data_IF_146634651423
#
_entry.id   IF_146634651423
#
_cell.length_a   1.000
_cell.length_b   1.000
_cell.length_c   1.000
_cell.angle_alpha   90.00
_cell.angle_beta   90.00
_cell.angle_gamma   90.00
#
_symmetry.space_group_name_H-M   'P 1'
#
loop_
_entity.id
_entity.type
_entity.pdbx_description
1 polymer ?
#
# COMPACT_ATOMS: atom_id res chain seq x y z
N UNK A 1 -33.56 -50.10 -9.45
CA UNK A 1 -33.23 -48.98 -8.50
C UNK A 1 -31.85 -48.50 -7.39
N UNK A 2 -31.65 -49.62 -6.85
CA UNK A 2 -30.28 -49.05 -6.46
C UNK A 2 -29.16 -48.72 -7.64
N UNK A 3 -28.87 -49.01 -8.55
CA UNK A 3 -27.86 -48.69 -9.34
C UNK A 3 -27.70 -47.71 -9.75
N UNK A 4 -29.40 -46.97 -10.16
CA UNK A 4 -29.85 -46.18 -10.25
C UNK A 4 -29.53 -44.69 -9.56
N UNK A 5 -29.63 -45.09 -8.36
CA UNK A 5 -29.54 -44.13 -6.60
C UNK A 5 -27.65 -44.64 -6.57
N UNK A 6 -27.07 -45.34 -7.18
CA UNK A 6 -25.29 -44.87 -7.11
C UNK A 6 -25.04 -44.17 -8.08
N UNK A 7 -25.28 -44.69 -9.21
CA UNK A 7 -25.18 -43.59 -10.46
C UNK A 7 -25.36 -42.06 -9.81
N UNK A 8 -26.41 -41.86 -9.38
CA UNK A 8 -26.93 -40.28 -9.33
C UNK A 8 -25.82 -39.99 -7.82
N UNK A 9 -25.64 -40.80 -6.86
CA UNK A 9 -24.50 -40.29 -5.90
C UNK A 9 -23.54 -40.18 -5.99
N UNK A 10 -22.95 -41.11 -7.59
CA UNK A 10 -21.31 -40.98 -7.93
C UNK A 10 -21.56 -39.70 -8.74
N UNK A 11 -22.50 -39.30 -9.77
CA UNK A 11 -22.48 -37.75 -10.48
C UNK A 11 -22.64 -36.83 -9.43
N UNK A 12 -23.30 -36.83 -8.25
CA UNK A 12 -23.57 -35.51 -7.10
C UNK A 12 -21.93 -35.82 -6.66
N UNK A 13 -21.37 -36.64 -6.46
CA UNK A 13 -19.97 -36.25 -5.90
C UNK A 13 -18.73 -35.77 -6.56
N UNK A 14 -18.96 -36.57 -7.74
CA UNK A 14 -18.27 -35.09 -8.71
C UNK A 14 -18.48 -34.26 -8.91
N UNK A 15 -19.70 -33.60 -9.15
CA UNK A 15 -19.96 -32.46 -9.17
C UNK A 15 -19.37 -31.67 -7.73
N UNK A 16 -19.91 -32.24 -6.83
CA UNK A 16 -18.85 -31.57 -5.52
C UNK A 16 -17.55 -31.31 -5.96
N UNK A 17 -16.87 -32.34 -6.38
CA UNK A 17 -15.46 -32.10 -6.41
C UNK A 17 -15.07 -31.06 -7.77
N UNK A 18 -15.66 -31.24 -8.81
CA UNK A 18 -15.35 -30.33 -9.82
C UNK A 18 -15.63 -29.01 -9.15
N UNK A 19 -16.78 -28.43 -8.69
CA UNK A 19 -16.83 -27.38 -8.01
C UNK A 19 -15.94 -26.65 -7.00
N UNK A 20 -15.37 -28.03 -6.19
CA UNK A 20 -14.66 -27.47 -4.88
C UNK A 20 -13.23 -27.43 -5.96
N UNK A 21 -13.06 -27.80 -6.84
CA UNK A 21 -11.36 -27.72 -7.95
C UNK A 21 -11.99 -26.42 -8.19
N UNK A 22 -12.80 -26.06 -9.27
CA UNK A 22 -12.66 -25.07 -9.84
C UNK A 22 -12.85 -23.71 -8.83
N UNK A 23 -12.98 -23.74 -7.34
CA UNK A 23 -12.89 -22.84 -6.28
C UNK A 23 -11.33 -22.77 -5.83
N UNK A 24 -10.79 -23.63 -6.01
CA UNK A 24 -9.06 -23.13 -5.82
C UNK A 24 -8.85 -22.95 -6.71
N UNK A 25 -9.03 -23.23 -8.08
CA UNK A 25 -8.39 -22.62 -9.32
C UNK A 25 -8.68 -21.10 -9.18
N UNK A 26 -9.74 -21.16 -9.08
CA UNK A 26 -10.00 -19.49 -9.59
C UNK A 26 -9.56 -18.88 -8.31
N UNK A 27 -9.16 -19.14 -6.63
CA UNK A 27 -8.58 -18.46 -6.06
C UNK A 27 -6.87 -18.69 -6.52
N UNK A 28 -6.38 -19.59 -6.97
CA UNK A 28 -5.04 -19.32 -7.50
C UNK A 28 -4.64 -18.54 -8.37
N UNK A 29 -5.77 -18.06 -9.42
CA UNK A 29 -5.78 -17.53 -10.48
C UNK A 29 -5.90 -16.10 -10.42
N UNK A 30 -6.77 -15.92 -8.90
CA UNK A 30 -7.16 -14.39 -8.98
C UNK A 30 -6.79 -13.56 -7.68
N UNK A 31 -6.56 -14.15 -6.72
CA UNK A 31 -6.06 -13.94 -5.45
C UNK A 31 -4.29 -13.95 -5.51
N UNK A 32 -4.07 -12.67 -4.36
CA UNK A 32 -2.74 -12.83 -3.59
C UNK A 32 -2.37 -13.78 -2.80
N UNK A 33 -1.77 -14.68 -2.95
CA UNK A 33 -1.05 -15.55 -1.61
C UNK A 33 -0.95 -15.06 -0.47
N UNK A 34 0.00 -14.12 -0.58
CA UNK A 34 0.22 -13.13 0.65
C UNK A 34 -0.95 -12.43 0.94
N UNK A 35 -1.87 -11.63 0.66
CA UNK A 35 -2.81 -10.57 1.34
C UNK A 35 -4.31 -11.11 1.05
N UNK A 36 -4.57 -12.04 0.39
CA UNK A 36 -5.41 -12.76 0.14
C UNK A 36 -6.76 -11.55 -0.58
N UNK A 37 -6.37 -10.72 -0.86
CA UNK A 37 -6.71 -9.41 -1.98
C UNK A 37 -6.86 -10.32 -3.47
N UNK A 38 -7.54 -9.54 -4.20
CA UNK A 38 -8.05 -9.56 -5.46
C UNK A 38 -6.11 -9.44 -5.78
N UNK A 39 -5.82 -10.12 -6.93
CA UNK A 39 -3.99 -10.21 -7.68
C UNK A 39 -3.88 -9.59 -8.96
N UNK A 40 -2.61 -9.60 -9.43
CA UNK A 40 -2.43 -8.44 -10.68
C UNK A 40 -3.36 -8.90 -11.28
N UNK A 41 -3.76 -10.39 -11.70
CA UNK A 41 -4.08 -10.86 -13.05
C UNK A 41 -5.94 -10.34 -12.77
N UNK A 42 -6.96 -10.54 -11.77
CA UNK A 42 -7.56 -9.75 -11.29
C UNK A 42 -7.69 -8.44 -11.57
N UNK A 43 -6.88 -7.38 -11.52
CA UNK A 43 -6.60 -6.03 -11.59
C UNK A 43 -6.70 -6.05 -12.93
N UNK A 44 -5.79 -6.55 -13.66
CA UNK A 44 -5.77 -6.25 -15.09
C UNK A 44 -7.10 -6.83 -15.80
N UNK A 45 -7.88 -7.86 -15.21
CA UNK A 45 -9.07 -8.19 -16.05
C UNK A 45 -10.03 -7.15 -15.98
N UNK A 46 -10.13 -6.25 -14.57
CA UNK A 46 -11.31 -5.52 -14.28
C UNK A 46 -10.68 -4.01 -15.31
N UNK A 47 -9.20 -3.66 -15.42
CA UNK A 47 -8.89 -2.59 -16.08
C UNK A 47 -9.09 -2.97 -17.70
N UNK A 48 -9.49 -3.82 -18.10
CA UNK A 48 -9.45 -4.20 -19.62
C UNK A 48 -10.47 -4.51 -19.59
N UNK A 49 -11.68 -5.02 -19.41
CA UNK A 49 -12.99 -5.39 -19.67
C UNK A 49 -14.11 -5.10 -18.90
N UNK A 50 -14.01 -4.27 -18.07
CA UNK A 50 -15.23 -3.22 -17.40
C UNK A 50 -15.06 -1.70 -18.12
N UNK A 51 -16.31 -1.03 -18.23
CA UNK A 51 -16.60 0.23 -18.69
C UNK A 51 -16.87 0.94 -18.03
N UNK A 52 -16.25 2.15 -17.28
CA UNK A 52 -16.86 3.14 -16.00
C UNK A 52 -17.93 3.95 -16.42
N UNK A 53 -18.81 3.79 -15.59
CA UNK A 53 -19.74 4.51 -14.91
C UNK A 53 -18.98 6.22 -14.62
N UNK A 54 -20.24 7.12 -14.75
CA UNK A 54 -19.75 8.21 -14.60
C UNK A 54 -19.59 8.50 -12.95
N UNK A 55 -19.74 7.73 -12.11
CA UNK A 55 -19.36 7.86 -10.73
C UNK A 55 -18.30 6.86 -10.42
N UNK A 56 -17.80 6.15 -11.53
CA UNK A 56 -16.73 5.34 -11.12
C UNK A 56 -15.29 6.23 -11.05
N UNK A 57 -14.78 5.72 -9.60
CA UNK A 57 -13.48 5.96 -8.87
C UNK A 57 -12.37 4.93 -9.52
N UNK A 58 -10.77 5.60 -9.44
CA UNK A 58 -9.91 4.83 -9.62
C UNK A 58 -9.05 5.02 -8.86
N UNK A 59 -8.14 4.59 -7.83
CA UNK A 59 -7.43 4.71 -6.79
C UNK A 59 -6.04 4.08 -6.94
N UNK A 60 -4.98 4.34 -7.33
CA UNK A 60 -3.39 3.69 -7.06
C UNK A 60 -2.91 4.33 -6.08
N UNK A 61 -2.37 3.14 -5.37
CA UNK A 61 -1.28 3.00 -3.72
C UNK A 61 -0.29 2.73 -4.00
N UNK A 62 0.73 3.21 -3.68
CA UNK A 62 2.50 2.35 -3.86
C UNK A 62 2.76 2.43 -2.37
N UNK A 63 3.16 1.41 -1.73
CA UNK A 63 3.78 0.64 -0.50
C UNK A 63 5.31 1.72 -0.15
N UNK A 64 5.47 2.35 0.39
CA UNK A 64 6.68 3.16 0.68
C UNK A 64 7.69 2.16 1.53
N UNK A 65 8.68 2.26 1.26
CA UNK A 65 10.04 1.77 2.36
C UNK A 65 9.98 0.70 2.29
N UNK A 66 9.19 -0.35 1.64
CA UNK A 66 9.66 -1.89 1.80
C UNK A 66 11.17 -2.11 1.27
N UNK A 67 11.07 -1.39 0.45
CA UNK A 67 12.81 -2.39 0.09
C UNK A 67 13.92 -2.06 1.19
N UNK A 68 13.80 -0.84 1.83
CA UNK A 68 14.54 -0.62 3.01
C UNK A 68 14.42 -1.88 4.13
N UNK A 69 13.07 -2.29 4.23
CA UNK A 69 12.49 -2.79 5.56
C UNK A 69 13.23 -4.46 4.97
N UNK A 70 13.08 -4.44 3.75
CA UNK A 70 13.47 -5.94 3.32
C UNK A 70 15.16 -5.66 3.83
N UNK A 71 15.91 -5.37 3.42
CA UNK A 71 16.92 -5.02 3.24
C UNK A 71 17.70 -5.07 5.02
N UNK A 72 16.88 -4.08 5.44
CA UNK A 72 17.40 -4.15 7.08
C UNK A 72 16.78 -5.27 8.05
N UNK A 73 15.59 -6.10 7.48
CA UNK A 73 14.90 -6.90 8.15
C UNK A 73 14.26 -8.37 7.97
N UNK A 74 14.63 -8.12 7.00
CA UNK A 74 14.72 -9.58 5.73
C UNK A 74 12.85 -9.72 5.22
N UNK A 75 12.64 -10.59 4.17
CA UNK A 75 11.70 -10.70 3.48
C UNK A 75 10.32 -10.65 4.61
N UNK A 76 10.95 -11.54 5.39
CA UNK A 76 9.41 -12.19 6.07
C UNK A 76 8.84 -11.03 6.81
N UNK A 77 9.63 -9.62 7.26
CA UNK A 77 9.19 -8.35 7.83
C UNK A 77 8.54 -7.64 6.39
N UNK A 78 9.02 -7.97 5.50
CA UNK A 78 8.32 -6.85 4.40
C UNK A 78 7.34 -7.43 3.71
N UNK A 79 7.28 -8.68 3.78
CA UNK A 79 5.93 -9.63 3.88
C UNK A 79 5.02 -9.14 4.68
N UNK A 80 5.35 -9.19 6.21
CA UNK A 80 4.23 -8.76 6.82
C UNK A 80 3.54 -7.20 6.90
N UNK A 81 4.98 -6.54 6.66
CA UNK A 81 4.59 -4.93 6.11
C UNK A 81 3.27 -4.75 5.07
N UNK A 82 3.37 -5.72 3.88
CA UNK A 82 2.48 -5.82 2.76
C UNK A 82 1.41 -6.08 3.46
N UNK A 83 1.05 -7.11 3.89
CA UNK A 83 0.00 -7.50 4.86
C UNK A 83 -0.76 -6.52 5.95
N UNK A 84 -0.17 -6.02 6.64
CA UNK A 84 -0.52 -4.59 7.61
C UNK A 84 -0.69 -4.00 6.68
N UNK A 85 0.10 -3.19 5.89
CA UNK A 85 -1.04 -2.84 4.48
C UNK A 85 -2.49 -3.11 3.95
N UNK A 86 -2.03 -4.18 3.16
CA UNK A 86 -3.38 -4.55 2.56
C UNK A 86 -4.78 -4.82 3.79
N UNK A 87 -4.63 -5.54 4.68
CA UNK A 87 -5.43 -5.62 5.62
C UNK A 87 -6.03 -4.34 6.49
N UNK A 88 -5.64 -3.85 6.46
CA UNK A 88 -5.91 -1.44 7.03
C UNK A 88 -6.12 -1.38 5.69
N UNK A 89 -6.02 -1.19 4.25
CA UNK A 89 -6.53 -0.43 3.17
C UNK A 89 -8.05 -1.20 2.87
N UNK A 90 -8.25 -2.44 3.07
CA UNK A 90 -9.56 -3.32 2.70
C UNK A 90 -10.33 -2.86 4.04
N UNK A 91 -10.15 -2.67 4.90
CA UNK A 91 -11.06 -2.43 6.20
C UNK A 91 -11.27 -1.10 6.20
N UNK A 92 -10.41 -0.22 5.73
CA UNK A 92 -10.74 1.82 5.60
C UNK A 92 -11.73 1.54 4.17
N UNK A 93 -11.63 0.81 3.44
CA UNK A 93 -12.46 1.08 2.34
C UNK A 93 -13.82 0.52 2.29
N UNK A 94 -14.73 1.34 1.89
CA UNK A 94 -16.26 0.42 1.86
C UNK A 94 -16.29 -0.98 1.24
N UNK A 95 -17.13 -2.10 1.69
CA UNK A 95 -16.91 -3.61 1.74
C UNK A 95 -17.53 -3.94 0.22
N UNK A 96 -18.04 -3.37 -0.71
CA UNK A 96 -18.90 -3.46 -1.59
C UNK A 96 -17.50 -2.56 -2.79
N UNK A 97 -16.58 -2.04 -2.93
CA UNK A 97 -15.23 -1.74 -3.13
C UNK A 97 -14.30 -2.50 -3.58
N UNK A 98 -13.98 -2.47 -4.74
CA UNK A 98 -12.88 -3.09 -5.42
C UNK A 98 -11.75 -3.08 -4.53
N UNK A 99 -10.86 -3.63 -4.23
CA UNK A 99 -9.52 -3.50 -4.02
C UNK A 99 -8.46 -4.52 -4.17
N UNK A 100 -7.41 -4.68 -4.62
CA UNK A 100 -6.75 -5.75 -5.29
C UNK A 100 -5.23 -5.13 -4.98
N UNK A 101 -4.36 -6.22 -5.52
CA UNK A 101 -2.83 -5.52 -5.20
C UNK A 101 -2.46 -6.32 -6.92
N UNK A 102 -2.04 -5.42 -7.04
CA UNK A 102 -1.78 -4.65 -8.31
C UNK A 102 -0.48 -5.27 -9.01
N UNK A 103 1.12 -5.20 -8.03
CA UNK A 103 1.85 -5.12 -8.37
C UNK A 103 2.91 -5.50 -6.93
N UNK A 104 3.85 -5.60 -6.89
CA UNK A 104 4.69 -6.16 -5.50
C UNK A 104 4.43 -5.23 -4.34
N UNK A 105 4.73 -4.25 -4.50
CA UNK A 105 3.86 -2.58 -3.42
C UNK A 105 3.20 -1.71 -4.03
N UNK A 106 2.69 -2.18 -5.27
CA UNK A 106 1.19 -1.57 -6.06
C UNK A 106 0.31 -1.81 -5.45
N UNK A 107 -1.08 -1.32 -5.22
CA UNK A 107 -2.15 -1.88 -5.16
C UNK A 107 -3.51 -0.75 -5.59
N UNK A 108 -4.65 -1.83 -5.88
CA UNK A 108 -5.76 -0.34 -6.83
C UNK A 108 -6.77 -0.72 -5.83
N UNK A 109 -7.81 -0.26 -6.28
CA UNK A 109 -9.08 0.39 -5.65
C UNK A 109 -9.92 0.49 -6.89
N UNK A 110 -11.23 0.51 -7.03
CA UNK A 110 -12.08 0.87 -8.03
C UNK A 110 -13.60 0.90 -6.78
N UNK A 111 -13.88 2.11 -7.47
CA UNK A 111 -15.49 2.21 -6.35
C UNK A 111 -16.35 3.19 -7.40
N UNK A 112 -17.51 2.91 -6.86
CA UNK A 112 -18.70 3.27 -7.78
C UNK A 112 -19.59 3.89 -6.70
N UNK A 113 -19.95 5.20 -7.24
CA UNK A 113 -21.57 5.49 -6.79
C UNK A 113 -20.37 6.77 -5.64
N UNK A 114 -19.67 6.72 -5.60
CA UNK A 114 -18.58 7.96 -5.25
C UNK A 114 -18.43 9.31 -5.64
N UNK A 115 -18.88 10.49 -4.82
CA UNK A 115 -18.55 11.56 -5.89
C UNK A 115 -17.10 12.10 -5.10
N UNK A 116 -16.33 13.21 -5.36
CA UNK A 116 -15.46 13.83 -5.26
C UNK A 116 -14.86 13.82 -3.76
N UNK A 117 -15.76 14.21 -2.73
CA UNK A 117 -16.29 14.77 -1.69
C UNK A 117 -15.82 13.26 -0.97
N UNK A 118 -16.64 12.54 -1.32
CA UNK A 118 -16.85 11.20 -0.82
C UNK A 118 -15.35 10.67 -0.67
N UNK A 119 -15.15 10.53 -2.07
CA UNK A 119 -13.66 9.80 -2.55
C UNK A 119 -12.59 10.32 -1.69
N UNK A 120 -12.60 11.56 -1.45
CA UNK A 120 -11.62 12.43 -0.59
C UNK A 120 -11.77 11.91 1.00
N UNK A 121 -13.00 11.62 1.58
CA UNK A 121 -12.92 11.40 3.00
C UNK A 121 -13.04 9.86 3.15
N UNK A 122 -12.92 8.65 1.78
CA UNK A 122 -12.72 7.55 2.15
C UNK A 122 -10.95 7.36 1.90
N UNK A 123 -10.29 8.42 1.69
CA UNK A 123 -8.49 8.48 1.23
C UNK A 123 -8.24 9.03 2.87
N UNK A 124 -9.24 10.25 3.65
CA UNK A 124 -8.59 10.58 4.97
C UNK A 124 -8.76 9.04 5.87
N UNK A 125 -10.36 8.78 5.65
CA UNK A 125 -10.23 7.43 6.61
C UNK A 125 -8.84 6.55 6.37
N UNK A 126 -8.43 5.77 5.26
CA UNK A 126 -7.02 5.11 4.69
C UNK A 126 -6.07 6.16 5.68
N UNK A 127 -5.79 7.18 5.76
CA UNK A 127 -4.80 7.86 5.93
C UNK A 127 -4.72 7.95 7.43
N UNK A 128 -5.95 7.72 8.20
CA UNK A 128 -6.17 8.36 9.66
C UNK A 128 -6.08 6.60 10.26
N UNK A 129 -6.48 5.30 9.44
CA UNK A 129 -6.33 4.03 9.75
C UNK A 129 -5.09 3.18 9.74
N UNK A 130 -4.22 3.80 8.61
CA UNK A 130 -3.11 3.62 8.27
C UNK A 130 -1.88 4.31 9.90
N UNK A 131 -1.93 5.49 10.30
CA UNK A 131 -1.77 6.30 11.04
C UNK A 131 -1.77 5.34 12.62
N UNK A 132 -3.02 4.90 12.96
CA UNK A 132 -3.46 4.24 14.01
C UNK A 132 -2.63 2.91 14.34
N UNK A 133 -2.88 1.88 13.05
CA UNK A 133 -2.04 1.00 12.89
C UNK A 133 -0.19 0.81 13.04
N UNK A 134 0.37 2.65 12.58
CA UNK A 134 1.49 2.71 12.77
C UNK A 134 2.09 2.48 13.97
N UNK A 135 1.08 3.39 14.89
CA UNK A 135 1.39 3.04 16.48
C UNK A 135 1.39 2.05 17.37
N UNK A 136 1.03 1.08 16.73
CA UNK A 136 0.92 -0.84 17.21
C UNK A 136 2.16 -1.47 16.20
N UNK A 137 3.24 -0.81 15.40
CA UNK A 137 3.94 -1.19 14.78
C UNK A 137 5.18 0.32 14.55
N UNK A 138 5.30 0.96 15.83
CA UNK A 138 6.53 2.31 15.65
C UNK A 138 7.61 2.22 14.98
N UNK A 139 8.17 0.58 15.43
CA UNK A 139 9.55 -0.02 14.30
C UNK A 139 9.68 -0.07 12.78
N UNK A 140 8.11 0.07 12.05
CA UNK A 140 7.52 -0.56 10.80
C UNK A 140 6.48 0.46 10.68
N UNK A 141 6.56 2.00 10.54
CA UNK A 141 5.05 2.39 10.33
C UNK A 141 5.01 2.64 9.16
N UNK A 142 3.19 2.11 8.65
CA UNK A 142 3.03 1.85 7.01
C UNK A 142 3.02 3.88 6.61
N UNK A 143 3.73 3.74 5.38
CA UNK A 143 4.31 4.91 4.58
C UNK A 143 3.41 4.12 3.10
N UNK A 144 2.72 5.03 2.55
CA UNK A 144 2.35 4.56 1.38
C UNK A 144 1.89 6.25 0.19
N UNK A 145 2.10 6.44 -0.86
CA UNK A 145 1.50 7.13 -1.67
C UNK A 145 0.29 7.03 -2.33
N UNK A 146 -0.95 8.16 -2.55
CA UNK A 146 -2.20 7.32 -2.93
C UNK A 146 -2.45 8.86 -4.08
N UNK A 147 -3.27 8.43 -5.12
CA UNK A 147 -3.43 8.94 -5.89
C UNK A 147 -5.10 8.72 -6.45
N UNK A 148 -5.97 9.19 -6.85
CA UNK A 148 -7.06 9.01 -7.63
C UNK A 148 -7.49 9.94 -8.90
N UNK A 149 -8.47 9.21 -9.73
CA UNK A 149 -8.88 9.81 -11.05
C UNK A 149 -10.42 9.35 -10.83
N UNK A 150 -11.03 10.38 -11.13
CA UNK A 150 -12.42 10.19 -11.24
C UNK A 150 -13.64 10.24 -12.53
N UNK A 151 -14.36 8.92 -13.37
CA UNK A 151 -14.54 9.30 -14.01
C UNK A 151 -15.18 10.13 -15.23
N UNK A 152 -16.04 10.86 -14.03
CA UNK A 152 -16.73 12.29 -14.51
C UNK A 152 -16.10 13.64 -14.22
N UNK A 153 -14.88 13.23 -14.47
CA UNK A 153 -13.50 14.51 -14.60
C UNK A 153 -13.03 14.60 -16.33
N UNK A 154 -13.01 13.22 -16.80
CA UNK A 154 -12.87 12.37 -17.49
C UNK A 154 -13.86 12.02 -18.57
N UNK A 155 -15.22 12.50 -19.04
CA UNK A 155 -16.00 11.66 -19.40
C UNK A 155 -15.36 10.95 -20.95
N UNK A 156 -15.36 9.54 -20.98
CA UNK A 156 -15.28 8.96 -22.25
C UNK A 156 -13.86 7.93 -22.55
N UNK A 157 -13.36 7.97 -20.82
CA UNK A 157 -12.27 7.42 -20.25
C UNK A 157 -12.63 6.14 -20.22
N UNK A 158 -11.65 5.03 -20.63
CA UNK A 158 -11.91 3.64 -20.14
C UNK A 158 -10.83 4.00 -18.80
N UNK A 159 -11.49 2.64 -18.46
CA UNK A 159 -10.93 2.47 -16.90
C UNK A 159 -9.21 2.36 -16.53
N UNK A 160 -8.77 1.51 -18.09
CA UNK A 160 -7.40 1.95 -18.08
C UNK A 160 -6.78 3.34 -17.93
N UNK A 161 -7.36 4.23 -19.11
CA UNK A 161 -6.80 5.38 -18.68
C UNK A 161 -7.23 6.73 -17.42
N UNK A 162 -8.85 6.17 -16.78
CA UNK A 162 -8.48 6.53 -15.60
C UNK A 162 -7.22 6.05 -14.58
N UNK A 163 -7.31 4.29 -14.50
CA UNK A 163 -6.03 3.91 -13.50
C UNK A 163 -4.42 5.03 -13.91
N UNK A 164 -4.10 4.99 -15.50
CA UNK A 164 -3.09 5.79 -15.61
C UNK A 164 -2.88 7.49 -14.94
N UNK A 165 -4.52 8.18 -15.13
CA UNK A 165 -4.93 8.98 -14.44
C UNK A 165 -4.22 9.36 -13.05
N UNK A 166 -4.84 7.77 -11.75
CA UNK A 166 -4.77 7.78 -10.87
C UNK A 166 -2.82 7.61 -10.60
N UNK A 167 -2.19 6.48 -11.73
CA UNK A 167 -1.06 6.20 -11.02
C UNK A 167 -0.37 8.00 -10.92
N UNK A 168 -0.53 8.43 -11.93
CA UNK A 168 0.02 10.17 -12.67
C UNK A 168 -0.03 10.89 -10.96
N UNK A 169 -1.22 10.87 -11.00
CA UNK A 169 -1.69 11.55 -9.44
C UNK A 169 -0.94 10.91 -8.08
N UNK A 170 -0.83 9.92 -8.06
CA UNK A 170 -0.26 8.99 -6.71
C UNK A 170 1.36 8.97 -6.82
N UNK A 171 1.98 9.55 -8.29
CA UNK A 171 3.52 9.82 -8.27
C UNK A 171 4.16 10.82 -8.00
N UNK A 172 2.76 12.08 -8.35
CA UNK A 172 3.15 13.48 -7.56
C UNK A 172 3.02 13.76 -6.67
N UNK A 173 2.22 13.01 -5.85
CA UNK A 173 1.89 12.98 -3.95
C UNK A 173 3.26 11.63 -3.24
N UNK A 174 3.50 10.71 -4.22
CA UNK A 174 4.96 9.98 -3.62
C UNK A 174 6.19 11.39 -3.66
N UNK A 175 6.10 11.67 -4.52
CA UNK A 175 7.25 13.28 -4.83
C UNK A 175 7.41 14.50 -3.42
N UNK A 176 5.76 14.77 -3.18
CA UNK A 176 5.56 15.22 -1.95
C UNK A 176 6.08 14.95 -0.96
N UNK A 177 4.95 13.74 -0.45
CA UNK A 177 5.73 12.84 0.77
C UNK A 177 7.26 12.55 0.94
N UNK A 178 7.88 12.36 0.05
CA UNK A 178 9.60 12.16 -0.19
C UNK A 178 10.01 13.76 0.49
N UNK A 179 9.49 14.44 -0.22
CA UNK A 179 10.42 15.89 0.15
C UNK A 179 9.85 16.39 1.50
N UNK A 180 8.36 16.11 2.13
CA UNK A 180 8.38 16.37 3.14
C UNK A 180 9.16 15.63 4.60
N UNK A 181 9.16 14.33 4.25
CA UNK A 181 9.81 13.19 4.91
C UNK A 181 11.09 13.68 5.40
N UNK A 182 11.76 14.02 4.16
CA UNK A 182 13.27 14.92 3.97
C UNK A 182 13.46 15.73 5.05
N UNK A 183 12.26 16.43 4.81
CA UNK A 183 12.26 18.21 5.45
C UNK A 183 12.29 17.97 7.31
N UNK A 184 11.48 17.07 7.51
CA UNK A 184 11.00 16.22 8.68
C UNK A 184 12.67 15.93 9.40
N UNK A 185 13.05 15.38 8.61
CA UNK A 185 14.73 14.37 9.10
C UNK A 185 15.39 15.40 9.38
N UNK A 186 15.69 16.42 8.07
CA UNK A 186 16.81 17.87 8.00
C UNK A 186 16.35 18.44 9.11
N UNK A 187 15.05 18.79 9.97
CA UNK A 187 14.51 19.56 10.78
C UNK A 187 15.34 18.83 12.10
N UNK A 188 14.84 17.57 12.52
CA UNK A 188 15.20 16.81 13.48
C UNK A 188 16.62 16.51 13.57
N UNK A 189 17.06 16.81 12.51
CA UNK A 189 18.49 16.62 12.69
C UNK A 189 18.98 17.98 13.29
N UNK A 190 18.81 19.01 12.79
CA UNK A 190 18.79 20.44 13.19
C UNK A 190 18.39 20.64 14.55
N UNK A 191 17.74 20.13 15.41
CA UNK A 191 16.89 20.26 16.76
C UNK A 191 18.21 19.57 17.41
N UNK A 192 18.69 18.71 17.54
CA UNK A 192 19.66 17.57 17.81
C UNK A 192 20.89 18.59 17.45
N UNK A 193 21.19 18.69 16.40
CA UNK A 193 22.45 19.74 16.85
C UNK A 193 22.72 20.35 17.78
N UNK A 194 21.42 21.52 17.26
CA UNK A 194 21.04 22.25 18.51
C UNK A 194 21.18 22.01 20.03
N UNK A 195 20.63 21.06 20.43
CA UNK A 195 20.81 20.33 21.94
C UNK A 195 22.66 19.83 22.00
N UNK A 196 23.04 19.57 21.52
CA UNK A 196 24.23 18.91 21.43
C UNK A 196 25.10 20.23 21.88
N UNK A 197 24.99 21.32 20.69
CA UNK A 197 25.91 22.84 20.94
C UNK A 197 25.59 23.31 22.54
N UNK A 198 24.36 23.26 22.60
CA UNK A 198 24.04 23.76 24.34
C UNK A 198 24.77 22.92 25.34
N UNK A 199 24.60 21.54 24.66
CA UNK A 199 25.27 21.09 25.89
C UNK A 199 26.67 20.39 25.73
N UNK A 200 27.51 20.97 25.05
CA UNK A 200 29.12 20.83 24.47
C UNK A 200 29.71 20.65 25.86
N UNK A 201 29.91 19.69 26.46
CA UNK A 201 31.03 18.83 26.99
C UNK A 201 30.98 17.61 27.84
N UNK A 202 30.19 17.16 27.94
CA UNK A 202 29.70 16.19 28.41
C UNK A 202 29.15 14.52 28.01
N UNK A 203 29.32 14.57 26.80
CA UNK A 203 28.58 13.48 25.83
C UNK A 203 29.74 12.59 25.94
N UNK A 204 30.57 12.22 26.37
CA UNK A 204 31.55 11.44 25.62
C UNK A 204 31.44 9.58 27.14
N UNK A 205 30.59 9.96 27.43
CA UNK A 205 29.46 8.51 28.95
C UNK A 205 28.51 8.00 28.51
N UNK A 206 27.79 8.43 27.31
CA UNK A 206 27.03 7.54 27.17
C UNK A 206 26.56 6.55 26.17
N UNK A 207 26.57 5.39 26.72
CA UNK A 207 26.39 3.89 25.87
C UNK A 207 25.46 4.13 24.32
N UNK A 208 23.90 5.07 24.89
CA UNK A 208 23.18 5.91 23.81
C UNK A 208 23.55 6.29 22.45
N UNK A 209 25.15 6.50 22.45
CA UNK A 209 25.61 7.43 21.43
C UNK A 209 25.95 6.77 19.72
N UNK A 210 26.23 5.62 19.98
CA UNK A 210 26.54 4.83 18.72
C UNK A 210 26.08 4.75 17.75
N UNK A 211 24.89 4.29 17.68
CA UNK A 211 23.74 4.23 16.73
C UNK A 211 23.12 6.25 15.92
N UNK A 212 23.58 6.74 17.27
CA UNK A 212 23.24 8.41 16.35
C UNK A 212 24.61 8.99 15.75
N UNK A 213 25.78 8.65 16.26
CA UNK A 213 27.01 9.03 16.02
C UNK A 213 27.41 9.12 14.34
N UNK A 214 26.88 7.57 13.90
CA UNK A 214 26.87 7.53 11.94
C UNK A 214 25.87 8.30 11.65
N UNK A 215 24.36 8.82 11.91
CA UNK A 215 23.93 9.97 11.75
C UNK A 215 24.04 11.59 11.67
N UNK A 216 24.97 12.03 12.63
CA UNK A 216 25.61 12.89 13.23
C UNK A 216 27.13 13.14 11.78
N UNK A 217 27.87 11.61 11.84
CA UNK A 217 28.73 12.09 10.92
C UNK A 217 28.59 12.30 9.33
N UNK A 218 27.56 11.68 9.07
CA UNK A 218 26.52 11.49 7.98
C UNK A 218 26.37 13.35 7.33
N UNK A 219 25.46 14.04 8.42
CA UNK A 219 25.25 14.97 8.37
C UNK A 219 26.24 16.50 8.28
N UNK A 220 27.77 16.16 9.02
CA UNK A 220 28.70 16.73 9.33
C UNK A 220 29.54 16.46 7.75
N UNK A 221 29.61 15.70 7.02
CA UNK A 221 30.27 15.24 5.68
C UNK A 221 29.64 15.73 4.54
N UNK A 222 28.19 15.83 4.70
CA UNK A 222 26.95 16.89 3.80
C UNK A 222 27.16 18.61 4.01
N UNK A 223 27.81 18.62 5.14
CA UNK A 223 27.95 20.12 5.29
C UNK A 223 29.50 20.53 4.68
N UNK A 224 30.33 19.97 4.81
CA UNK A 224 31.69 20.19 3.54
C UNK A 224 31.82 20.19 2.38
N UNK A 225 29.99 19.25 1.81
CA UNK A 225 29.79 19.94 0.07
C UNK A 225 29.67 20.96 -0.09
N UNK A 226 29.03 21.85 0.69
CA UNK A 226 28.28 22.93 0.37
C UNK A 226 29.25 24.28 0.34
N UNK A 227 30.72 24.06 1.18
CA UNK A 227 31.36 25.13 1.36
C UNK A 227 32.74 25.25 0.52
N UNK A 228 32.60 24.18 -0.88
CA UNK A 228 33.84 24.05 -1.86
C UNK A 228 32.84 24.46 -3.04
#
# INVERSE_FOLDING_TARGET
>A
IVVLMLLIGYEFIKAIQYAAMNRLLQRKVYLDDATGLPNKNKCEELLSEEEPDADTGVCSFDLNNLRRINDSRGHEAGDAYIRRFAICLRASMPAEQFVGRAGGDEFLAVTHGLDREQMTQCLEKVRRDMREESKVYPDTPLSYAAGFALAGDSPGSTMRELFNCADKNMYINKNHVKREEAAAEKHQGYQLLKLLNQHGSNFSDCLYCDARMDTYRAIRSSENFFLA
#
